data_IF_251392650719
#
_entry.id   IF_251392650719
#
_cell.length_a   1.000
_cell.length_b   1.000
_cell.length_c   1.000
_cell.angle_alpha   90.00
_cell.angle_beta   90.00
_cell.angle_gamma   90.00
#
_symmetry.space_group_name_H-M   'P 1'
#
loop_
_entity.id
_entity.type
_entity.pdbx_description
1 polymer ?
#
# COMPACT_ATOMS: atom_id res chain seq x y z
N UNK A 1 -3.67 -23.14 -25.20
CA UNK A 1 -2.63 -22.93 -23.89
C UNK A 1 -2.01 -21.34 -24.18
N UNK A 2 -2.24 -20.85 -23.40
CA UNK A 2 -1.89 -19.30 -22.47
C UNK A 2 -1.23 -19.75 -21.66
N UNK A 3 -0.06 -19.42 -21.47
CA UNK A 3 0.78 -18.72 -20.52
C UNK A 3 0.00 -18.36 -19.38
N UNK A 4 -0.14 -18.38 -18.23
CA UNK A 4 -0.26 -17.81 -16.24
C UNK A 4 0.81 -17.39 -16.46
N UNK A 5 0.58 -16.15 -17.23
CA UNK A 5 0.77 -14.81 -16.25
C UNK A 5 1.32 -14.51 -14.74
N UNK A 6 1.76 -14.84 -13.64
CA UNK A 6 2.14 -14.92 -12.51
C UNK A 6 1.92 -13.40 -12.11
N UNK A 7 1.05 -12.64 -11.57
CA UNK A 7 1.00 -11.67 -10.87
C UNK A 7 2.17 -11.55 -9.97
N UNK A 8 3.00 -11.23 -9.60
CA UNK A 8 3.73 -10.67 -8.73
C UNK A 8 3.26 -9.73 -7.72
N UNK A 9 2.73 -9.94 -6.14
CA UNK A 9 2.15 -8.94 -5.25
C UNK A 9 3.39 -8.82 -5.00
N UNK A 10 3.77 -7.49 -4.85
CA UNK A 10 4.52 -6.46 -4.42
C UNK A 10 6.38 -6.79 -3.93
N UNK A 11 6.87 -6.67 -3.15
CA UNK A 11 8.32 -6.78 -3.38
C UNK A 11 7.94 -8.07 -2.21
N UNK A 12 8.20 -8.96 -2.43
CA UNK A 12 8.32 -10.02 -1.57
C UNK A 12 9.59 -10.54 -1.32
N UNK A 13 10.33 -10.83 -0.23
CA UNK A 13 11.28 -11.76 -0.20
C UNK A 13 11.70 -12.66 -0.33
N UNK A 14 10.69 -13.05 -1.21
CA UNK A 14 10.77 -14.34 -2.41
C UNK A 14 11.62 -13.88 -3.71
N UNK A 15 11.84 -12.91 -4.21
CA UNK A 15 12.25 -12.32 -5.06
C UNK A 15 13.60 -11.68 -4.96
N UNK A 16 14.09 -11.70 -3.85
CA UNK A 16 15.34 -12.11 -3.51
C UNK A 16 16.34 -12.92 -3.75
N UNK A 17 17.65 -12.67 -3.93
CA UNK A 17 18.61 -13.78 -3.94
C UNK A 17 18.71 -14.76 -2.41
N UNK A 18 18.40 -14.02 -1.77
CA UNK A 18 18.75 -14.88 -0.30
C UNK A 18 17.49 -14.83 0.37
N UNK A 19 17.81 -15.83 1.17
CA UNK A 19 16.75 -16.42 2.37
C UNK A 19 16.28 -15.02 3.55
N UNK A 20 15.48 -14.84 3.93
CA UNK A 20 14.89 -13.82 4.87
C UNK A 20 15.87 -13.79 6.08
N UNK A 21 16.42 -14.73 6.16
CA UNK A 21 17.32 -14.81 7.30
C UNK A 21 18.88 -14.58 7.11
N UNK A 22 19.33 -15.41 5.74
CA UNK A 22 20.80 -14.56 5.49
C UNK A 22 20.23 -13.29 4.68
N UNK A 23 19.55 -12.52 4.44
CA UNK A 23 19.59 -11.38 4.38
C UNK A 23 19.53 -10.33 5.61
N UNK A 24 19.11 -10.79 6.37
CA UNK A 24 18.86 -9.96 8.08
C UNK A 24 20.48 -10.27 8.50
N UNK A 25 20.56 -11.38 8.25
CA UNK A 25 22.60 -11.32 8.53
C UNK A 25 23.37 -10.62 7.69
N UNK A 26 23.35 -10.52 6.67
CA UNK A 26 23.68 -9.40 5.20
C UNK A 26 23.59 -8.01 5.76
N UNK A 27 22.57 -7.62 6.37
CA UNK A 27 22.17 -6.27 6.58
C UNK A 27 22.72 -6.40 7.82
N UNK A 28 23.11 -6.95 8.56
CA UNK A 28 23.43 -6.54 10.18
C UNK A 28 24.89 -6.48 10.29
N UNK A 29 25.12 -7.04 8.90
CA UNK A 29 26.98 -7.21 8.28
C UNK A 29 27.26 -5.85 8.27
N UNK A 30 26.36 -5.30 7.45
CA UNK A 30 26.13 -3.92 7.10
C UNK A 30 27.23 -4.00 5.61
N UNK A 31 26.47 -5.06 4.92
CA UNK A 31 26.85 -4.92 3.29
C UNK A 31 26.14 -4.50 2.82
N UNK A 32 26.67 -3.36 2.05
CA UNK A 32 26.51 -2.58 1.29
C UNK A 32 25.52 -3.20 -0.29
N UNK A 33 25.93 -4.00 -0.71
CA UNK A 33 25.23 -4.93 -1.87
C UNK A 33 23.80 -5.67 -1.59
N UNK A 34 23.38 -5.65 -0.56
CA UNK A 34 22.27 -6.19 0.17
C UNK A 34 21.27 -5.34 0.24
N UNK A 35 22.04 -4.01 1.44
CA UNK A 35 21.27 -2.56 1.53
C UNK A 35 20.47 -2.02 0.46
N UNK A 36 21.68 -2.25 -0.74
CA UNK A 36 21.11 -0.83 -1.90
C UNK A 36 20.29 -2.06 -2.87
N UNK A 37 20.07 -3.28 -2.81
CA UNK A 37 19.05 -4.16 -3.64
C UNK A 37 17.91 -4.30 -2.86
N UNK A 38 18.06 -3.80 -1.41
CA UNK A 38 16.24 -3.95 -0.48
C UNK A 38 16.01 -2.55 -1.04
N UNK A 39 16.93 -1.38 -1.19
CA UNK A 39 16.30 -0.09 -0.89
C UNK A 39 15.70 0.35 -2.22
N UNK A 40 16.36 -0.41 -3.76
CA UNK A 40 15.74 -0.45 -4.88
C UNK A 40 14.11 -1.11 -4.77
N UNK A 41 14.72 -1.94 -4.31
CA UNK A 41 13.05 -2.76 -4.42
C UNK A 41 12.00 -2.20 -3.57
N UNK A 42 12.34 -2.04 -2.36
CA UNK A 42 11.73 -1.65 -1.27
C UNK A 42 11.04 0.02 -1.19
N UNK A 43 11.64 0.81 -1.91
CA UNK A 43 11.70 2.17 -1.63
C UNK A 43 10.67 2.50 -2.59
N UNK A 44 10.34 2.13 -4.11
CA UNK A 44 8.77 2.44 -4.72
C UNK A 44 7.50 1.99 -4.13
N UNK A 45 7.58 1.21 -3.18
CA UNK A 45 6.42 0.77 -3.01
C UNK A 45 6.06 1.40 -0.80
N UNK A 46 7.10 1.42 -0.41
CA UNK A 46 7.24 2.77 0.94
C UNK A 46 6.90 4.11 0.23
N UNK A 47 7.16 4.85 -0.55
CA UNK A 47 6.62 5.89 -1.58
C UNK A 47 5.42 5.90 -1.78
N UNK A 48 4.61 4.82 -2.00
CA UNK A 48 3.42 4.80 -2.38
C UNK A 48 2.54 4.76 -1.64
N UNK A 49 3.04 3.87 -0.39
CA UNK A 49 2.73 4.07 1.23
C UNK A 49 2.44 5.06 1.94
N UNK A 50 3.37 5.72 1.95
CA UNK A 50 3.72 7.30 2.85
C UNK A 50 2.68 8.45 2.26
N UNK A 51 3.00 8.19 0.52
CA UNK A 51 2.20 9.48 -0.08
C UNK A 51 0.32 9.38 0.05
N UNK A 52 0.25 8.01 1.07
CA UNK A 52 -1.14 7.40 1.45
C UNK A 52 -1.93 8.21 3.12
N UNK A 53 -0.50 9.30 3.62
CA UNK A 53 -0.48 9.53 5.18
C UNK A 53 -0.26 10.94 4.99
N UNK A 54 0.50 11.57 4.26
CA UNK A 54 0.82 12.66 4.35
C UNK A 54 0.48 13.42 2.54
N UNK A 55 0.71 15.00 2.68
CA UNK A 55 -0.04 15.49 1.58
C UNK A 55 0.95 15.83 0.23
N UNK A 56 2.15 15.95 0.71
CA UNK A 56 3.74 16.58 -0.09
C UNK A 56 4.34 15.42 -0.78
N UNK A 57 4.57 15.34 -1.69
CA UNK A 57 5.22 14.53 -2.06
C UNK A 57 6.76 14.52 -1.71
N UNK A 58 6.99 15.45 -0.86
CA UNK A 58 8.51 15.87 -0.40
C UNK A 58 7.85 15.44 1.17
N UNK A 59 7.28 15.09 1.80
CA UNK A 59 7.05 14.80 3.12
C UNK A 59 6.89 13.02 3.11
N UNK A 60 6.24 12.84 1.97
CA UNK A 60 6.72 11.26 1.94
C UNK A 60 8.32 10.62 1.30
N UNK A 61 8.87 11.49 0.93
CA UNK A 61 9.95 11.30 0.36
C UNK A 61 11.33 11.27 2.09
N UNK A 62 10.81 12.52 2.58
CA UNK A 62 11.23 12.20 3.88
C UNK A 62 11.27 11.19 5.35
N UNK A 63 9.82 10.98 5.12
CA UNK A 63 9.06 9.87 5.93
C UNK A 63 9.93 8.21 5.19
N UNK A 64 10.24 8.00 4.35
CA UNK A 64 10.89 6.99 3.84
C UNK A 64 12.43 6.88 4.26
N UNK A 65 13.12 8.20 3.98
CA UNK A 65 14.28 8.43 4.21
C UNK A 65 14.56 8.08 6.01
N UNK A 66 13.83 8.34 6.29
CA UNK A 66 13.33 8.50 7.94
C UNK A 66 13.41 7.04 8.62
N UNK A 67 12.16 6.26 7.14
CA UNK A 67 11.85 5.26 8.16
C UNK A 67 12.96 4.11 7.65
N UNK A 68 13.76 4.26 7.00
CA UNK A 68 15.47 3.44 6.43
C UNK A 68 16.37 3.98 7.41
N UNK A 69 16.27 5.01 8.02
CA UNK A 69 17.55 5.15 9.09
C UNK A 69 16.68 4.52 10.59
N UNK A 70 15.51 5.00 10.36
CA UNK A 70 14.40 3.92 12.15
C UNK A 70 15.18 2.47 11.74
N UNK A 71 14.88 1.72 10.36
CA UNK A 71 15.26 0.16 10.14
C UNK A 71 16.49 -0.30 10.09
N UNK A 72 17.94 0.64 9.89
CA UNK A 72 18.91 0.60 10.19
C UNK A 72 19.24 0.56 11.31
N UNK A 73 18.78 1.80 12.03
CA UNK A 73 19.52 1.70 13.44
C UNK A 73 18.44 0.96 14.61
N UNK A 74 17.16 0.33 14.16
CA UNK A 74 16.66 -0.83 14.66
C UNK A 74 17.20 -2.21 14.34
N UNK A 75 17.66 -2.54 13.28
CA UNK A 75 18.64 -3.82 12.79
C UNK A 75 18.99 -4.76 14.10
N UNK A 76 19.61 -4.65 14.95
CA UNK A 76 20.18 -4.86 15.26
C UNK A 76 19.55 -5.98 16.63
N UNK A 77 18.09 -5.32 17.11
CA UNK A 77 16.98 -5.45 18.08
C UNK A 77 15.60 -6.22 17.49
N UNK A 78 16.04 -6.00 15.84
CA UNK A 78 15.26 -6.99 15.18
C UNK A 78 15.47 -8.69 15.64
N UNK A 79 13.78 -8.94 16.07
CA UNK A 79 14.23 -10.41 16.66
C UNK A 79 13.51 -11.31 15.78
N UNK A 80 12.77 -11.25 14.31
CA UNK A 80 12.37 -11.94 13.82
C UNK A 80 10.64 -12.72 14.16
N UNK A 81 10.42 -11.95 15.07
CA UNK A 81 8.82 -12.11 15.20
C UNK A 81 7.86 -12.06 14.22
N UNK A 82 7.85 -11.14 13.47
CA UNK A 82 7.24 -10.48 12.66
C UNK A 82 8.33 -10.91 10.96
N UNK A 83 7.35 -10.75 9.38
CA UNK A 83 8.86 -10.63 8.66
C UNK A 83 9.44 -9.40 8.48
N UNK A 84 10.27 -9.43 8.29
CA UNK A 84 11.42 -8.21 7.87
C UNK A 84 10.74 -7.05 7.38
N UNK A 85 9.54 -7.13 6.33
CA UNK A 85 8.90 -6.61 5.21
C UNK A 85 7.78 -5.71 6.29
N UNK A 86 6.65 -6.82 6.82
CA UNK A 86 5.93 -6.07 8.09
C UNK A 86 6.28 -5.48 8.73
N UNK A 87 8.06 -5.39 9.72
CA UNK A 87 8.78 -4.83 10.49
C UNK A 87 8.82 -3.55 10.21
N UNK A 88 9.34 -3.47 8.65
CA UNK A 88 9.95 -2.40 8.17
C UNK A 88 9.09 -1.28 7.79
N UNK A 89 7.88 -2.11 7.37
CA UNK A 89 6.24 -1.23 7.19
C UNK A 89 5.23 -0.55 8.35
N UNK A 90 5.80 -1.40 9.55
CA UNK A 90 5.45 -0.80 10.62
C UNK A 90 6.11 0.59 11.01
N UNK A 91 7.41 0.29 10.95
CA UNK A 91 8.28 1.83 11.18
C UNK A 91 7.81 2.81 10.30
N UNK A 92 7.70 2.13 8.41
CA UNK A 92 7.54 3.46 7.98
C UNK A 92 5.80 4.17 8.17
N UNK A 93 4.50 3.25 8.14
CA UNK A 93 3.77 3.65 8.74
C UNK A 93 3.44 4.54 10.55
N UNK A 94 4.43 4.40 11.35
CA UNK A 94 4.23 4.77 12.57
C UNK A 94 4.94 6.12 12.09
N UNK A 95 5.64 6.15 11.14
CA UNK A 95 6.36 7.76 11.11
C UNK A 95 5.76 8.47 10.20
N UNK A 96 4.66 8.07 8.70
CA UNK A 96 4.54 8.57 7.86
C UNK A 96 3.00 9.25 8.74
N UNK A 97 2.05 8.70 9.98
CA UNK A 97 1.41 8.46 10.84
C UNK A 97 1.68 10.08 11.73
N UNK A 98 2.56 9.74 12.41
CA UNK A 98 3.59 11.19 13.13
C UNK A 98 3.45 12.12 12.20
N UNK A 99 4.04 12.08 11.03
CA UNK A 99 3.78 13.00 9.90
C UNK A 99 2.94 13.68 9.76
N UNK A 100 1.97 13.18 8.91
CA UNK A 100 0.58 13.61 8.48
C UNK A 100 0.00 14.03 9.56
N UNK A 101 0.22 13.56 10.82
CA UNK A 101 -0.69 13.94 11.94
C UNK A 101 -0.22 15.85 12.41
N UNK A 102 1.32 15.88 12.02
CA UNK A 102 1.77 17.15 12.13
C UNK A 102 1.65 18.11 11.31
N UNK A 103 1.23 17.95 9.93
CA UNK A 103 0.84 18.71 8.86
C UNK A 103 -0.27 18.97 9.09
N UNK A 104 -1.74 18.08 9.12
CA UNK A 104 -2.65 18.55 9.20
C UNK A 104 -2.50 19.50 10.36
N UNK A 105 -2.03 19.46 11.60
CA UNK A 105 -2.36 20.49 12.57
C UNK A 105 -1.65 22.12 12.19
N UNK A 106 -0.78 22.40 11.13
CA UNK A 106 -0.06 23.08 11.13
C UNK A 106 -0.87 23.94 9.64
N UNK A 107 -2.03 22.99 9.02
CA UNK A 107 -3.14 23.86 8.00
C UNK A 107 -4.04 24.53 9.02
N UNK A 108 -4.65 25.59 8.36
CA UNK A 108 -5.64 26.50 9.26
C UNK A 108 -6.97 25.40 9.07
N UNK A 109 -7.45 24.74 9.97
CA UNK A 109 -8.61 23.63 10.14
C UNK A 109 -9.96 24.32 9.72
N UNK A 110 -10.34 24.13 8.45
CA UNK A 110 -11.93 23.83 8.18
C UNK A 110 -12.67 22.65 9.24
N UNK A 111 -13.38 22.53 9.63
CA UNK A 111 -13.94 21.80 10.12
C UNK A 111 -14.91 20.84 9.62
N UNK A 112 -14.38 19.76 9.25
CA UNK A 112 -15.00 18.94 8.29
C UNK A 112 -14.63 18.05 9.53
N UNK A 113 -16.21 17.23 10.20
CA UNK A 113 -16.22 16.16 10.78
C UNK A 113 -15.14 14.94 10.59
N UNK A 114 -14.82 14.88 11.80
CA UNK A 114 -14.16 12.93 12.14
C UNK A 114 -15.36 12.53 11.99
N UNK A 115 -14.83 11.70 10.61
CA UNK A 115 -15.88 10.05 10.52
C UNK A 115 -15.75 8.93 11.57
N UNK A 116 -17.52 9.14 12.48
CA UNK A 116 -18.23 8.36 13.18
C UNK A 116 -16.89 7.21 12.73
N UNK A 117 -16.64 6.11 13.85
CA UNK A 117 -16.36 5.07 14.02
C UNK A 117 -16.81 4.18 14.06
N UNK A 118 -18.43 4.50 14.66
CA UNK A 118 -19.48 3.32 14.91
C UNK A 118 -20.28 3.09 13.64
N UNK A 119 -20.17 3.61 12.81
CA UNK A 119 -20.91 3.26 11.39
C UNK A 119 -20.07 1.57 10.79
N UNK A 120 -19.08 0.89 11.58
CA UNK A 120 -18.96 -0.59 10.81
C UNK A 120 -20.02 -1.31 11.46
N UNK A 121 -20.60 -1.44 12.45
CA UNK A 121 -21.38 -2.78 12.60
C UNK A 121 -22.91 -2.44 11.87
N UNK A 122 -23.74 -1.89 11.45
CA UNK A 122 -24.75 -1.69 10.52
C UNK A 122 -24.91 -2.56 9.24
N UNK A 123 -23.47 -2.84 8.52
CA UNK A 123 -23.46 -3.16 7.47
C UNK A 123 -23.21 -4.96 6.66
N UNK A 124 -23.42 -5.42 7.85
CA UNK A 124 -23.23 -7.03 7.99
C UNK A 124 -24.55 -8.03 8.19
N UNK A 125 -25.29 -6.85 8.29
CA UNK A 125 -26.62 -7.45 8.40
C UNK A 125 -27.50 -7.16 7.38
N UNK A 126 -27.00 -6.16 6.01
CA UNK A 126 -28.09 -6.42 4.89
C UNK A 126 -28.04 -7.65 4.03
N UNK A 127 -29.61 -7.79 3.32
CA UNK A 127 -29.37 -8.58 2.60
C UNK A 127 -29.07 -8.53 1.42
N UNK A 128 -28.20 -8.82 0.75
CA UNK A 128 -27.24 -8.49 -0.38
C UNK A 128 -26.11 -9.23 -0.89
N UNK A 129 -26.00 -9.98 0.09
CA UNK A 129 -24.11 -10.77 -0.17
C UNK A 129 -23.65 -11.28 -1.33
N UNK A 130 -23.75 -10.47 -2.30
CA UNK A 130 -23.07 -11.38 -3.93
C UNK A 130 -21.80 -12.09 -3.42
N UNK A 131 -21.24 -12.77 -3.49
CA UNK A 131 -19.84 -13.63 -3.32
C UNK A 131 -19.00 -12.29 -4.06
N UNK A 132 -17.84 -12.03 -3.43
CA UNK A 132 -16.75 -11.43 -3.82
C UNK A 132 -16.28 -12.31 -5.35
N UNK A 133 -16.75 -11.53 -6.37
CA UNK A 133 -16.00 -11.87 -8.04
C UNK A 133 -14.84 -11.48 -7.36
N UNK A 134 -13.69 -11.93 -7.82
CA UNK A 134 -12.39 -12.21 -7.80
C UNK A 134 -11.77 -10.85 -8.65
N UNK A 135 -11.25 -10.23 -8.03
CA UNK A 135 -10.40 -8.59 -9.23
C UNK A 135 -9.72 -9.49 -9.88
N UNK A 136 -9.76 -9.89 -11.21
CA UNK A 136 -8.82 -10.09 -12.10
C UNK A 136 -8.43 -9.05 -13.15
N UNK A 137 -9.14 -8.19 -12.82
CA UNK A 137 -9.44 -6.42 -13.96
C UNK A 137 -7.86 -5.92 -13.45
N UNK A 138 -6.86 -6.23 -12.59
CA UNK A 138 -6.00 -5.39 -12.20
C UNK A 138 -4.42 -6.36 -12.81
N UNK A 139 -4.88 -7.18 -12.78
CA UNK A 139 -4.18 -8.20 -13.51
C UNK A 139 -4.43 -8.17 -14.95
N UNK A 140 -5.32 -7.56 -15.61
CA UNK A 140 -5.62 -7.22 -17.06
C UNK A 140 -4.39 -5.82 -17.39
N UNK A 141 -4.05 -5.15 -16.36
CA UNK A 141 -3.73 -3.73 -16.75
C UNK A 141 -1.63 -4.22 -17.02
N UNK A 142 -1.49 -5.10 -16.11
CA UNK A 142 0.30 -5.89 -16.38
C UNK A 142 -0.26 -6.46 -17.93
N UNK A 143 -0.85 -6.71 -18.96
CA UNK A 143 -0.44 -7.62 -19.91
C UNK A 143 -0.45 -7.00 -21.17
N UNK A 144 -0.18 -5.01 -21.00
CA UNK A 144 -0.42 -4.48 -21.85
C UNK A 144 0.49 -3.97 -22.40
N UNK A 145 2.08 -4.30 -22.56
CA UNK A 145 3.36 -3.88 -22.37
C UNK A 145 4.18 -3.87 -24.24
N UNK A 146 2.65 -4.61 -24.73
CA UNK A 146 3.44 -4.75 -26.28
C UNK A 146 3.11 -3.62 -27.30
N UNK A 147 2.41 -3.07 -27.24
CA UNK A 147 1.91 -1.94 -28.01
C UNK A 147 2.21 -0.32 -28.18
N UNK A 148 2.46 0.74 -28.96
CA UNK A 148 2.82 1.79 -28.76
C UNK A 148 1.54 2.74 -28.28
N UNK A 149 0.21 2.29 -28.94
CA UNK A 149 -1.13 2.79 -28.59
C UNK A 149 -1.63 2.09 -27.46
N UNK A 150 -1.15 1.01 -26.61
CA UNK A 150 -1.58 0.56 -25.94
C UNK A 150 -0.72 1.15 -24.47
N UNK A 151 0.21 1.44 -24.99
CA UNK A 151 1.04 2.06 -23.77
C UNK A 151 0.35 3.78 -23.19
N UNK A 152 -0.21 4.22 -23.85
CA UNK A 152 -0.51 5.74 -24.11
C UNK A 152 -2.27 5.40 -23.18
N UNK A 153 -2.87 4.67 -23.63
CA UNK A 153 -4.28 4.51 -22.35
C UNK A 153 -3.60 3.94 -21.57
N UNK A 154 -2.73 2.81 -21.55
CA UNK A 154 -2.46 2.58 -19.73
C UNK A 154 -1.86 3.61 -19.12
N UNK A 155 -0.83 4.71 -19.62
CA UNK A 155 -0.67 5.89 -18.63
C UNK A 155 -2.04 6.20 -18.49
N UNK A 156 -2.92 6.71 -18.97
CA UNK A 156 -4.19 7.74 -18.93
C UNK A 156 -5.02 7.00 -17.32
N UNK A 157 -5.28 5.35 -18.00
CA UNK A 157 -6.27 4.84 -16.99
C UNK A 157 -4.90 4.74 -15.81
N UNK A 158 -3.82 4.67 -15.60
CA UNK A 158 -2.95 4.60 -14.27
C UNK A 158 -3.21 5.99 -13.48
N UNK A 159 -3.22 7.29 -14.61
CA UNK A 159 -3.44 8.75 -14.02
C UNK A 159 -4.78 8.47 -13.45
N UNK A 160 -5.80 8.15 -13.91
CA UNK A 160 -7.35 8.05 -13.99
C UNK A 160 -7.31 7.33 -12.36
N UNK A 161 -6.95 6.36 -12.17
CA UNK A 161 -7.13 5.37 -11.15
C UNK A 161 -6.04 5.97 -9.66
N UNK A 162 -4.90 6.63 -10.00
CA UNK A 162 -4.13 7.40 -9.07
C UNK A 162 -4.97 8.57 -8.78
N UNK A 163 -5.54 9.58 -9.69
CA UNK A 163 -6.52 10.25 -9.12
C UNK A 163 -7.88 9.77 -8.20
N UNK A 164 -8.66 8.40 -8.74
CA UNK A 164 -9.19 7.91 -8.08
C UNK A 164 -9.35 7.46 -6.47
N UNK A 165 -7.49 7.21 -6.27
CA UNK A 165 -7.40 6.97 -5.11
C UNK A 165 -6.89 8.15 -4.05
N UNK A 166 -6.47 8.97 -4.72
CA UNK A 166 -5.87 10.37 -3.98
C UNK A 166 -7.27 10.73 -3.37
N UNK A 167 -8.37 10.81 -4.39
CA UNK A 167 -9.73 11.09 -3.71
C UNK A 167 -10.17 10.16 -2.55
N UNK A 168 -10.11 8.81 -2.11
CA UNK A 168 -10.61 8.39 -1.80
C UNK A 168 -10.38 8.76 0.53
N UNK A 169 -11.56 8.35 1.02
CA UNK A 169 -10.64 8.38 2.60
C UNK A 169 -9.49 8.15 2.74
N UNK A 170 -8.86 9.05 3.47
CA UNK A 170 -7.31 8.62 4.10
C UNK A 170 -7.33 7.09 4.22
N UNK A 171 -8.41 6.42 5.46
CA UNK A 171 -8.18 5.17 5.91
C UNK A 171 -8.45 3.97 4.57
N UNK A 172 -9.37 4.42 3.79
CA UNK A 172 -9.77 3.83 2.59
C UNK A 172 -8.64 3.75 1.70
N UNK A 173 -7.99 4.74 1.70
CA UNK A 173 -6.51 4.55 0.30
C UNK A 173 -5.43 4.35 1.42
N UNK A 174 -4.93 4.37 2.29
CA UNK A 174 -3.77 3.48 3.03
C UNK A 174 -4.06 1.75 2.66
N UNK A 175 -5.75 1.30 3.16
CA UNK A 175 -5.89 -0.29 3.47
C UNK A 175 -5.85 -0.48 1.76
N UNK A 176 -6.03 0.47 0.67
CA UNK A 176 -6.00 -0.21 -0.62
C UNK A 176 -4.55 -0.12 -1.27
N UNK A 177 -4.12 0.66 -0.94
CA UNK A 177 -2.71 0.85 -1.44
C UNK A 177 -1.68 -0.13 -0.51
N UNK A 178 -1.66 -0.53 0.43
CA UNK A 178 -0.92 -1.55 1.15
C UNK A 178 -1.77 -3.08 0.65
N UNK A 179 -2.90 -3.36 0.10
CA UNK A 179 -3.97 -4.49 -0.10
C UNK A 179 -2.97 -4.97 -1.23
N UNK A 180 -3.65 -3.76 -2.26
CA UNK A 180 -4.15 -4.07 -3.85
C UNK A 180 -2.66 -3.54 -4.52
N UNK A 181 -2.12 -1.87 -4.20
CA UNK A 181 -0.59 -1.50 -4.71
C UNK A 181 0.61 -2.29 -4.07
N UNK A 182 0.49 -2.70 -2.82
CA UNK A 182 1.67 -3.61 -2.42
C UNK A 182 1.73 -4.89 -2.15
N UNK A 183 0.68 -5.45 -2.34
CA UNK A 183 0.56 -6.90 -1.67
C UNK A 183 0.95 -7.49 -0.53
N UNK A 184 0.53 -6.42 -0.12
CA UNK A 184 0.36 -7.27 1.88
C UNK A 184 -0.41 -8.20 1.93
N UNK A 185 -0.61 -8.64 2.90
CA UNK A 185 -1.43 -9.74 3.70
C UNK A 185 -1.80 -8.74 4.20
N UNK A 186 -3.66 -9.56 4.70
CA UNK A 186 -4.86 -9.11 5.68
C UNK A 186 -4.06 -8.47 7.04
N UNK A 187 -3.48 -9.69 7.39
CA UNK A 187 -2.29 -9.48 8.64
C UNK A 187 -1.28 -8.58 8.67
N UNK A 188 -0.71 -8.71 7.85
CA UNK A 188 0.66 -7.26 7.73
C UNK A 188 -0.25 -5.87 7.93
N UNK A 189 -0.98 -5.46 7.04
CA UNK A 189 -2.23 -4.36 7.24
C UNK A 189 -3.03 -4.11 8.42
N UNK A 190 -3.59 -5.28 8.61
CA UNK A 190 -4.18 -5.12 10.15
C UNK A 190 -2.64 -4.74 11.40
N UNK A 191 -1.48 -5.47 11.25
CA UNK A 191 -0.60 -5.19 11.86
C UNK A 191 -0.12 -3.59 12.26
N UNK A 192 0.07 -2.99 10.84
CA UNK A 192 0.82 -1.89 10.26
C UNK A 192 0.24 -0.33 10.37
N UNK A 193 -1.49 -0.68 10.66
CA UNK A 193 -2.88 0.31 10.27
C UNK A 193 -3.16 0.20 12.03
N UNK A 194 -3.33 -1.15 12.84
CA UNK A 194 -3.39 -1.12 14.21
C UNK A 194 -5.42 -1.26 14.47
N UNK A 195 -5.70 -2.27 13.45
CA UNK A 195 -7.16 -2.17 12.89
C UNK A 195 -7.58 -3.81 12.92
N UNK A 196 -8.66 -4.16 13.14
CA UNK A 196 -9.27 -5.66 13.27
C UNK A 196 -9.54 -5.78 11.61
N UNK A 197 -9.49 -7.31 11.63
CA UNK A 197 -9.40 -7.88 9.69
C UNK A 197 -11.29 -7.64 9.44
N UNK A 198 -11.86 -7.40 10.37
CA UNK A 198 -13.20 -7.09 10.09
C UNK A 198 -13.18 -5.13 9.31
N UNK A 199 -12.52 -4.93 10.29
CA UNK A 199 -12.78 -3.46 10.00
C UNK A 199 -11.87 -3.21 8.13
N UNK A 200 -10.56 -3.80 8.51
CA UNK A 200 -9.52 -3.81 6.94
C UNK A 200 -10.86 -4.11 5.97
N UNK A 201 -11.55 -5.39 5.80
CA UNK A 201 -12.73 -6.23 4.79
C UNK A 201 -13.24 -4.84 4.68
N UNK A 202 -14.21 -4.21 5.38
CA UNK A 202 -14.83 -3.31 4.99
C UNK A 202 -14.24 -1.87 4.19
N UNK A 203 -13.52 -1.59 4.73
CA UNK A 203 -12.70 -0.33 4.24
C UNK A 203 -11.97 -0.86 3.14
N UNK A 204 -11.82 -1.90 2.50
CA UNK A 204 -10.97 -2.24 1.38
C UNK A 204 -12.60 -2.59 0.21
N UNK A 205 -13.37 -2.96 0.95
CA UNK A 205 -14.74 -3.26 -0.14
C UNK A 205 -15.13 -1.66 -0.58
N UNK A 206 -14.65 -0.60 0.55
CA UNK A 206 -15.72 0.44 0.12
C UNK A 206 -14.64 1.35 -0.84
N UNK A 207 -13.03 1.38 -0.55
CA UNK A 207 -12.15 1.53 -1.79
C UNK A 207 -12.17 1.41 -3.22
N UNK A 208 -12.41 -0.39 -3.33
CA UNK A 208 -12.86 -1.10 -4.53
C UNK A 208 -14.32 -1.01 -5.03
N UNK A 209 -15.39 -0.46 -3.69
CA UNK A 209 -16.65 -0.02 -4.80
C UNK A 209 -16.59 1.29 -5.33
N UNK A 210 -15.64 2.54 -4.73
CA UNK A 210 -15.78 4.01 -5.37
C UNK A 210 -14.56 4.06 -6.83
N UNK A 211 -13.60 2.95 -6.49
CA UNK A 211 -12.40 2.67 -7.72
C UNK A 211 -13.05 1.89 -9.37
N UNK A 212 -13.67 1.23 -8.74
CA UNK A 212 -14.39 0.42 -9.82
C UNK A 212 -15.64 1.20 -10.52
N UNK A 213 -16.07 2.13 -9.84
CA UNK A 213 -17.51 3.63 -10.14
C UNK A 213 -16.26 4.48 -11.21
N UNK A 214 -15.39 4.60 -10.85
CA UNK A 214 -13.76 5.68 -11.18
C UNK A 214 -13.78 5.28 -12.67
N UNK A 215 -13.45 4.18 -12.46
CA UNK A 215 -13.39 3.31 -13.52
C UNK A 215 -13.75 3.09 -14.79
N UNK A 216 -15.30 2.83 -14.20
CA UNK A 216 -16.42 2.70 -15.06
C UNK A 216 -16.90 3.59 -15.99
N UNK A 217 -16.85 4.80 -14.99
CA UNK A 217 -17.33 6.36 -15.79
C UNK A 217 -16.28 6.84 -16.85
N UNK A 218 -15.29 6.30 -16.68
CA UNK A 218 -13.78 6.18 -17.97
C UNK A 218 -14.03 5.52 -19.08
N UNK A 219 -14.60 4.10 -18.96
CA UNK A 219 -14.96 3.69 -19.74
C UNK A 219 -15.98 3.67 -21.13
N UNK A 220 -16.84 4.58 -20.24
CA UNK A 220 -18.39 5.19 -20.74
C UNK A 220 -18.30 6.13 -21.62
N UNK A 221 -17.53 6.93 -21.44
CA UNK A 221 -16.99 8.06 -21.88
C UNK A 221 -15.96 8.74 -23.17
#
# INVERSE_FOLDING_TARGET
MIPQATYSPGPQTDDMTYSEADLVALLRAGDEAAIAQLVDQWSPFMLRVARSFVDSPQSAEDVVQDAWLGMLSGLAKFEGRSSLRTWMFSILVNRARTRGAREARTLPQSPLTAPDESAADDWLTGPGGAPARTWSSIDALSRWDTAPESVVLSREILRQLDRAVSALPPRQRQVVTMRDVCGMSTEEVCAALEISPANQRVLLHRARAVLREALAEYYRG
#
